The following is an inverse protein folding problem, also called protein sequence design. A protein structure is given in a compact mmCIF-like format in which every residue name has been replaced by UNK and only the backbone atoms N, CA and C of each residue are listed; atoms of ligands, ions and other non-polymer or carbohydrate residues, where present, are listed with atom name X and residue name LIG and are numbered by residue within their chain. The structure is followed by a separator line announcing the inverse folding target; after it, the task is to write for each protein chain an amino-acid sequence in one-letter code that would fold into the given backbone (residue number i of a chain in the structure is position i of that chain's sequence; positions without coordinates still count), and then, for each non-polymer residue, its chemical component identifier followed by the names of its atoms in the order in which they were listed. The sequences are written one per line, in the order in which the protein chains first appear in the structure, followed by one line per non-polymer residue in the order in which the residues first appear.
data_IF_944881586027
#
_entry.id   IF_944881586027
#
_cell.length_a   1.000
_cell.length_b   1.000
_cell.length_c   1.000
_cell.angle_alpha   90.00
_cell.angle_beta   90.00
_cell.angle_gamma   90.00
#
_symmetry.space_group_name_H-M   'P 1'
#
loop_
_entity.id
_entity.type
_entity.pdbx_description
1 polymer ?
#
# COMPACT_ATOMS: atom_id res chain seq x y z
N UNK A 1 -66.69 35.94 -31.67
CA UNK A 1 -66.39 34.67 -31.19
C UNK A 1 -65.12 35.42 -30.86
N UNK A 2 -64.43 34.84 -29.49
CA UNK A 2 -63.03 35.45 -29.34
C UNK A 2 -62.30 34.09 -28.96
N UNK A 3 -61.12 34.12 -29.79
CA UNK A 3 -60.39 32.90 -29.52
C UNK A 3 -59.39 33.47 -28.58
N UNK A 4 -59.18 32.40 -28.02
CA UNK A 4 -58.39 31.91 -26.72
C UNK A 4 -57.11 31.90 -27.16
N UNK A 5 -55.87 32.77 -27.07
CA UNK A 5 -54.52 32.56 -27.28
C UNK A 5 -54.09 31.68 -26.77
N UNK A 6 -53.25 30.00 -26.62
CA UNK A 6 -53.09 29.59 -25.94
C UNK A 6 -51.31 30.02 -26.08
N UNK A 7 -50.92 30.15 -24.91
CA UNK A 7 -49.09 30.24 -24.53
C UNK A 7 -48.75 29.11 -24.83
N UNK A 8 -48.18 28.97 -25.76
CA UNK A 8 -46.94 27.76 -25.41
C UNK A 8 -45.99 28.12 -24.92
N UNK A 9 -45.74 27.59 -23.45
CA UNK A 9 -44.51 27.75 -22.44
C UNK A 9 -43.31 26.97 -23.10
N UNK A 10 -42.63 27.56 -23.72
CA UNK A 10 -40.93 27.39 -24.53
C UNK A 10 -40.34 26.59 -22.69
N UNK A 11 -40.71 25.64 -22.79
CA UNK A 11 -39.62 24.79 -22.17
C UNK A 11 -38.49 25.35 -22.35
N UNK A 12 -37.15 25.64 -21.57
CA UNK A 12 -36.26 25.78 -21.76
C UNK A 12 -35.19 24.32 -22.37
N UNK A 13 -34.96 24.46 -23.86
CA UNK A 13 -34.25 22.93 -24.19
C UNK A 13 -32.93 23.18 -23.38
N UNK A 14 -32.72 21.65 -23.58
CA UNK A 14 -31.09 21.68 -22.81
C UNK A 14 -30.23 22.27 -23.57
N UNK A 15 -29.29 23.29 -23.69
CA UNK A 15 -28.67 23.50 -24.32
C UNK A 15 -27.31 22.70 -24.60
N UNK A 16 -26.88 23.16 -26.08
CA UNK A 16 -25.05 22.32 -25.97
C UNK A 16 -24.83 22.67 -24.92
N UNK A 17 -24.52 23.97 -24.71
CA UNK A 17 -23.63 24.96 -23.69
C UNK A 17 -23.69 23.98 -22.17
N UNK A 18 -24.74 23.70 -22.15
CA UNK A 18 -25.07 23.50 -20.65
C UNK A 18 -24.86 21.90 -20.66
N UNK A 19 -25.07 21.15 -21.88
CA UNK A 19 -24.62 19.57 -21.87
C UNK A 19 -22.88 19.26 -21.87
N UNK A 20 -22.13 20.65 -22.72
CA UNK A 20 -20.98 20.53 -22.69
C UNK A 20 -20.30 20.74 -21.61
N UNK A 21 -20.72 21.44 -20.14
CA UNK A 21 -20.29 22.40 -19.14
C UNK A 21 -20.71 20.87 -18.31
N UNK A 22 -21.71 20.34 -17.90
CA UNK A 22 -22.00 19.20 -17.37
C UNK A 22 -21.14 18.12 -17.82
N UNK A 23 -20.58 17.53 -19.11
CA UNK A 23 -19.99 16.50 -19.56
C UNK A 23 -18.36 16.57 -18.76
N UNK A 24 -17.78 18.12 -19.20
CA UNK A 24 -16.46 18.49 -18.78
C UNK A 24 -16.63 18.43 -16.65
N UNK A 25 -17.48 18.65 -16.27
CA UNK A 25 -17.51 18.61 -14.65
C UNK A 25 -17.86 16.97 -14.24
N UNK A 26 -18.59 16.14 -14.99
CA UNK A 26 -18.36 14.89 -15.32
C UNK A 26 -17.21 14.42 -15.24
N UNK A 27 -16.23 14.48 -16.57
CA UNK A 27 -14.91 13.96 -16.70
C UNK A 27 -14.15 14.68 -15.44
N UNK A 28 -14.12 15.59 -15.11
CA UNK A 28 -13.21 16.42 -13.81
C UNK A 28 -13.57 15.08 -12.89
N UNK A 29 -14.85 15.24 -12.21
CA UNK A 29 -15.23 14.55 -11.27
C UNK A 29 -14.57 12.93 -11.53
N UNK A 30 -14.64 12.01 -12.39
CA UNK A 30 -13.77 11.00 -12.42
C UNK A 30 -12.50 11.09 -12.82
N UNK A 31 -11.69 12.13 -13.39
CA UNK A 31 -10.19 11.62 -12.87
C UNK A 31 -10.03 11.95 -11.54
N UNK A 32 -10.28 12.71 -10.85
CA UNK A 32 -10.20 13.06 -9.17
C UNK A 32 -10.49 11.70 -8.68
N UNK A 33 -11.99 11.09 -9.00
CA UNK A 33 -11.95 9.75 -8.49
C UNK A 33 -11.29 8.30 -8.88
N UNK A 34 -10.38 8.63 -9.89
CA UNK A 34 -9.40 7.64 -9.82
C UNK A 34 -7.91 7.92 -9.51
N UNK A 35 -7.97 9.04 -9.65
CA UNK A 35 -6.55 9.87 -8.48
C UNK A 35 -6.44 9.23 -6.83
N UNK A 36 -7.61 9.45 -6.54
CA UNK A 36 -7.91 9.16 -4.96
C UNK A 36 -7.66 7.74 -4.72
N UNK A 37 -8.16 7.12 -5.74
CA UNK A 37 -8.24 5.31 -5.31
C UNK A 37 -6.98 4.74 -5.56
N UNK A 38 -5.87 5.46 -6.56
CA UNK A 38 -4.84 5.19 -6.60
C UNK A 38 -3.66 5.30 -5.28
N UNK A 39 -4.06 6.23 -4.77
CA UNK A 39 -3.16 7.02 -3.63
C UNK A 39 -3.49 5.94 -2.39
N UNK A 40 -4.54 5.86 -2.13
CA UNK A 40 -5.65 4.58 -1.24
C UNK A 40 -5.14 3.40 -1.50
N UNK A 41 -5.04 2.74 -2.60
CA UNK A 41 -4.05 1.75 -2.56
C UNK A 41 -2.69 1.63 -2.37
N UNK A 42 -2.03 2.41 -2.54
CA UNK A 42 -0.41 2.55 -2.25
C UNK A 42 -0.14 2.93 -1.14
N UNK A 43 -0.91 3.54 -0.01
CA UNK A 43 -0.72 4.09 1.37
C UNK A 43 -1.15 2.28 2.23
N UNK A 44 -2.55 1.61 1.35
CA UNK A 44 -2.55 0.34 1.95
C UNK A 44 -1.95 -0.56 1.84
N UNK A 45 -0.83 -0.57 0.61
CA UNK A 45 0.06 -1.63 0.56
C UNK A 45 1.20 -1.26 1.24
N UNK A 46 1.67 0.02 1.11
CA UNK A 46 2.89 0.76 2.37
C UNK A 46 2.26 -0.13 3.93
N UNK A 47 1.25 0.40 4.07
CA UNK A 47 0.79 0.53 5.86
C UNK A 47 1.13 -1.27 5.92
N UNK A 48 0.65 -2.21 5.12
CA UNK A 48 0.67 -3.85 5.26
C UNK A 48 2.01 -4.00 5.29
N UNK A 49 3.14 -3.65 4.25
CA UNK A 49 4.78 -3.75 4.23
C UNK A 49 4.95 -3.26 6.06
N UNK A 50 5.11 -1.94 6.36
CA UNK A 50 5.30 -1.39 7.45
C UNK A 50 4.60 -2.36 8.63
N UNK A 51 3.86 -2.68 8.72
CA UNK A 51 3.25 -4.08 9.91
C UNK A 51 3.64 -4.81 9.72
N UNK A 52 4.27 -5.77 8.42
CA UNK A 52 5.16 -7.28 8.42
C UNK A 52 6.47 -6.84 8.52
N UNK A 53 6.88 -5.62 8.36
CA UNK A 53 8.68 -5.42 9.15
C UNK A 53 8.43 -5.18 10.41
N UNK A 54 7.87 -4.34 11.03
CA UNK A 54 7.28 -4.55 12.86
C UNK A 54 7.24 -5.36 13.27
N UNK A 55 6.51 -6.38 12.81
CA UNK A 55 6.78 -7.96 13.29
C UNK A 55 7.92 -8.47 13.03
N UNK A 56 8.37 -8.74 11.89
CA UNK A 56 10.25 -9.45 11.64
C UNK A 56 11.25 -8.53 12.63
N UNK A 57 10.76 -6.70 12.84
CA UNK A 57 11.73 -7.15 13.78
C UNK A 57 11.34 -7.10 15.22
N UNK A 58 10.21 -7.35 15.94
CA UNK A 58 10.13 -7.66 17.15
C UNK A 58 10.42 -9.41 17.10
N UNK A 59 10.29 -10.17 15.83
CA UNK A 59 10.89 -11.35 15.67
C UNK A 59 12.42 -11.13 15.97
N UNK A 60 13.28 -10.02 15.34
CA UNK A 60 14.87 -10.24 15.41
C UNK A 60 15.18 -9.78 17.04
N UNK A 61 14.16 -8.65 17.84
CA UNK A 61 14.52 -8.08 18.89
C UNK A 61 14.55 -9.39 19.85
N UNK A 62 13.43 -10.43 19.56
CA UNK A 62 13.51 -11.49 20.61
C UNK A 62 14.71 -12.58 20.43
N UNK A 63 14.63 -12.75 18.98
CA UNK A 63 15.77 -13.71 18.37
C UNK A 63 16.98 -13.12 19.46
N UNK A 64 17.35 -11.82 19.19
CA UNK A 64 18.82 -11.30 19.54
C UNK A 64 18.55 -11.18 21.29
N UNK A 65 17.91 -11.61 22.13
CA UNK A 65 17.28 -11.40 23.30
C UNK A 65 18.12 -12.83 24.25
N UNK A 66 17.76 -13.54 23.14
CA UNK A 66 17.53 -14.86 23.26
C UNK A 66 19.46 -15.27 23.06
N UNK A 67 20.13 -14.67 22.25
CA UNK A 67 21.20 -14.90 21.23
C UNK A 67 22.22 -13.15 21.43
N UNK A 68 22.51 -13.10 22.60
CA UNK A 68 23.18 -11.94 22.92
C UNK A 68 24.49 -11.81 22.14
N UNK A 69 25.31 -12.77 21.83
CA UNK A 69 26.53 -13.20 21.34
C UNK A 69 26.73 -12.87 19.60
N UNK A 70 25.37 -13.08 19.21
CA UNK A 70 25.40 -12.93 17.84
C UNK A 70 25.32 -11.46 16.92
N UNK A 71 25.61 -11.36 16.13
CA UNK A 71 25.91 -10.21 15.69
C UNK A 71 24.93 -9.81 14.64
N UNK A 72 23.88 -8.85 14.84
CA UNK A 72 22.71 -8.63 13.78
C UNK A 72 23.36 -8.95 12.24
N UNK A 73 24.47 -8.85 11.45
CA UNK A 73 24.73 -8.98 10.67
C UNK A 73 24.78 -10.42 9.41
N UNK A 74 24.69 -11.71 10.78
CA UNK A 74 24.89 -12.62 10.56
C UNK A 74 23.45 -13.13 10.75
N UNK A 75 22.27 -12.65 11.24
CA UNK A 75 20.92 -12.62 10.92
C UNK A 75 20.33 -13.27 9.59
N UNK A 76 19.89 -14.67 9.55
CA UNK A 76 18.92 -14.74 8.80
C UNK A 76 17.13 -15.05 8.96
N UNK A 77 16.65 -14.97 7.74
CA UNK A 77 15.56 -15.17 8.21
C UNK A 77 14.78 -16.41 8.83
N UNK A 78 15.74 -17.73 8.18
CA UNK A 78 15.28 -18.77 8.58
C UNK A 78 15.33 -19.12 10.69
N UNK A 79 16.30 -18.24 10.83
CA UNK A 79 16.63 -17.94 12.39
C UNK A 79 15.60 -17.23 13.23
N UNK A 80 14.88 -16.52 12.73
CA UNK A 80 13.72 -15.77 12.72
C UNK A 80 12.40 -16.41 12.85
N UNK A 81 12.14 -17.41 11.78
CA UNK A 81 10.69 -18.00 11.39
C UNK A 81 10.04 -18.60 12.86
N UNK A 82 11.07 -18.62 14.31
CA UNK A 82 10.42 -18.90 14.91
C UNK A 82 10.00 -17.87 15.93
N UNK A 83 10.83 -17.11 15.60
CA UNK A 83 9.95 -15.95 16.69
C UNK A 83 8.67 -14.98 16.05
N UNK A 84 8.48 -15.43 14.82
CA UNK A 84 7.28 -14.79 14.39
C UNK A 84 6.19 -14.96 14.94
N UNK A 85 5.01 -13.70 15.39
CA UNK A 85 3.90 -14.40 16.10
C UNK A 85 2.48 -14.96 15.23
N UNK A 86 2.60 -14.76 13.99
CA UNK A 86 1.56 -15.32 13.07
C UNK A 86 2.48 -15.88 11.74
N UNK A 87 2.60 -17.25 12.44
CA UNK A 87 3.39 -18.25 11.37
C UNK A 87 2.24 -18.56 10.43
N UNK A 88 2.77 -18.48 8.72
CA UNK A 88 2.28 -19.31 8.33
C UNK A 88 2.89 -20.57 7.75
N UNK A 89 2.06 -21.47 7.69
CA UNK A 89 2.67 -22.86 6.92
C UNK A 89 2.01 -23.24 5.91
N UNK A 90 3.30 -23.98 5.03
CA UNK A 90 2.94 -24.82 4.07
C UNK A 90 2.22 -26.02 4.07
N UNK A 91 2.03 -26.54 3.26
CA UNK A 91 1.12 -27.71 2.80
C UNK A 91 2.25 -28.80 3.51
N UNK A 92 2.93 -28.85 3.75
CA UNK A 92 4.22 -29.48 4.38
C UNK A 92 4.53 -29.29 5.71
N UNK A 93 3.84 -28.47 6.58
CA UNK A 93 4.32 -27.86 7.89
C UNK A 93 4.98 -27.10 8.06
N UNK A 94 5.62 -26.83 7.25
CA UNK A 94 7.10 -25.88 7.37
C UNK A 94 6.47 -24.21 7.65
N UNK A 95 7.21 -23.48 8.47
CA UNK A 95 7.11 -21.84 8.66
C UNK A 95 7.42 -21.36 7.37
N UNK A 96 6.54 -20.51 6.63
CA UNK A 96 6.78 -19.52 5.19
C UNK A 96 7.32 -18.30 5.92
N UNK A 97 8.64 -17.34 5.26
CA UNK A 97 8.93 -16.50 5.45
C UNK A 97 7.61 -15.54 5.23
N UNK A 98 7.38 -14.35 5.96
CA UNK A 98 6.70 -13.41 5.25
C UNK A 98 7.31 -12.89 4.63
N UNK A 99 6.08 -12.40 3.04
CA UNK A 99 6.36 -12.08 1.74
C UNK A 99 5.47 -10.53 1.63
N UNK A 100 6.24 -9.42 1.32
CA UNK A 100 5.41 -7.99 1.12
C UNK A 100 5.73 -8.07 -0.09
N UNK A 101 4.56 -7.21 -0.90
CA UNK A 101 4.37 -6.66 -2.37
C UNK A 101 5.05 -5.53 -2.29
N UNK A 102 5.39 -5.18 -3.70
CA UNK A 102 5.64 -3.74 -4.08
C UNK A 102 4.45 -3.50 -4.71
N UNK A 103 3.94 -2.15 -5.41
CA UNK A 103 2.81 -1.71 -5.83
C UNK A 103 2.90 -2.26 -7.12
N UNK A 104 4.17 -2.96 -7.88
CA UNK A 104 3.87 -3.63 -9.52
C UNK A 104 3.67 -4.93 -9.04
N UNK A 105 3.17 -5.68 -7.77
CA UNK A 105 3.07 -6.95 -7.33
C UNK A 105 3.75 -7.94 -7.66
N UNK A 106 5.20 -7.04 -7.34
CA UNK A 106 6.23 -8.13 -7.26
C UNK A 106 6.51 -8.33 -5.85
N UNK A 107 7.16 -9.70 -5.68
CA UNK A 107 7.37 -10.21 -4.13
C UNK A 107 8.89 -8.92 -3.67
N UNK A 108 9.06 -8.40 -2.41
CA UNK A 108 9.98 -8.11 -2.29
C UNK A 108 10.49 -8.36 -0.91
N UNK A 109 12.09 -8.87 -1.19
CA UNK A 109 12.78 -9.33 -0.18
C UNK A 109 12.97 -8.63 1.75
N UNK A 110 12.45 -9.33 2.72
CA UNK A 110 12.79 -8.99 3.91
C UNK A 110 13.92 -9.10 4.01
N UNK A 111 15.09 -7.63 4.50
CA UNK A 111 16.42 -7.88 4.53
C UNK A 111 16.56 -7.64 5.91
N UNK A 112 17.29 -8.91 6.88
CA UNK A 112 17.17 -9.04 8.30
C UNK A 112 18.74 -8.83 8.97
N UNK A 113 19.41 -8.57 8.23
CA UNK A 113 21.45 -8.29 8.23
C UNK A 113 21.06 -6.94 8.76
N UNK A 114 20.07 -6.03 9.00
CA UNK A 114 20.66 -4.97 9.89
C UNK A 114 19.59 -4.79 10.70
N UNK A 115 19.40 -3.79 11.36
CA UNK A 115 18.36 -3.27 12.38
C UNK A 115 17.98 -1.95 12.62
N UNK A 116 17.29 -1.04 12.31
CA UNK A 116 16.04 -2.02 11.35
C UNK A 116 15.50 -2.80 10.38
N UNK A 117 14.66 -3.89 10.13
CA UNK A 117 14.99 -4.12 8.75
C UNK A 117 14.27 -3.90 7.62
N UNK A 118 14.68 -4.04 6.59
CA UNK A 118 14.00 -3.03 5.17
C UNK A 118 13.83 -4.22 4.29
N UNK A 119 12.92 -3.57 3.75
CA UNK A 119 12.35 -4.07 1.93
C UNK A 119 13.52 -3.79 1.05
N UNK A 120 13.74 -4.89 0.31
CA UNK A 120 14.46 -4.77 -1.18
C UNK A 120 13.89 -5.82 -1.81
N UNK A 121 14.11 -4.36 -3.29
CA UNK A 121 13.65 -4.95 -4.60
C UNK A 121 15.07 -4.84 -5.42
N UNK A 122 15.28 -6.26 -5.66
CA UNK A 122 16.44 -6.57 -6.43
C UNK A 122 18.17 -5.69 -6.31
N UNK A 123 18.40 -6.04 -5.02
CA UNK A 123 19.29 -5.54 -4.38
C UNK A 123 19.71 -3.92 -4.12
N UNK A 124 18.28 -3.52 -4.04
CA UNK A 124 18.38 -1.50 -3.34
C UNK A 124 17.18 -1.71 -2.76
N UNK A 125 17.64 -1.04 -1.41
CA UNK A 125 16.59 -0.76 -0.42
C UNK A 125 15.46 -0.15 -1.26
N UNK A 126 13.65 -0.59 -1.22
CA UNK A 126 12.93 -0.47 -1.32
C UNK A 126 12.01 0.38 -0.55
N UNK A 127 11.68 1.39 -1.27
CA UNK A 127 10.38 2.82 -0.41
C UNK A 127 10.32 3.11 -1.75
N UNK A 128 9.08 3.15 -2.14
CA UNK A 128 8.10 3.92 -3.01
C UNK A 128 8.30 5.39 -3.09
N UNK A 129 8.17 5.84 -1.68
CA UNK A 129 9.02 7.57 -1.81
C UNK A 129 10.01 8.37 -1.64
N UNK A 130 10.94 6.89 -1.42
CA UNK A 130 12.50 7.37 -1.17
C UNK A 130 12.61 7.68 0.10
N UNK A 131 12.00 7.35 1.25
CA UNK A 131 12.08 8.32 2.96
C UNK A 131 11.67 7.05 3.88
N UNK A 132 13.10 6.77 3.98
CA UNK A 132 13.24 5.14 4.74
C UNK A 132 12.79 5.66 6.23
N UNK A 133 11.80 7.11 6.46
CA UNK A 133 11.51 7.22 7.99
C UNK A 133 10.19 7.18 8.16
N UNK A 134 9.53 7.23 6.99
CA UNK A 134 7.93 7.62 7.01
C UNK A 134 7.06 6.55 7.91
N UNK A 135 7.53 5.63 8.33
CA UNK A 135 6.68 4.43 9.33
C UNK A 135 5.64 3.66 7.97
N UNK A 136 5.45 3.97 6.87
CA UNK A 136 4.95 3.54 5.89
C UNK A 136 5.20 2.33 4.78
N UNK A 137 6.09 2.32 4.61
CA UNK A 137 7.26 1.05 3.85
C UNK A 137 8.50 0.84 4.39
N UNK A 138 8.62 1.07 6.02
CA UNK A 138 9.53 0.61 7.19
C UNK A 138 9.13 0.79 8.31
N UNK A 139 9.53 0.77 9.52
CA UNK A 139 9.23 0.24 11.14
C UNK A 139 8.82 1.49 11.61
N UNK A 140 9.38 2.69 11.13
CA UNK A 140 9.36 4.17 11.55
C UNK A 140 10.49 4.32 12.62
N UNK A 141 11.22 5.19 13.00
CA UNK A 141 12.31 5.95 13.79
C UNK A 141 11.24 5.32 15.13
#
# INVERSE_FOLDING_TARGET
MRATRTSRDSQPGLTLLELTVVLLVLLTLMATGFYVTSEVKNWRAGREAGETLRTVYTAQRMYLADHPTEPVTDLTMTKLLDYLPNKVLDSDGNIIPPTVKSLKNTNLTIVVNESPPYLEDGGVRYDQNDNYTDGVWDVGE
#
